data_IF_006320931727
#
_entry.id   IF_006320931727
#
_cell.length_a   1.000
_cell.length_b   1.000
_cell.length_c   1.000
_cell.angle_alpha   90.00
_cell.angle_beta   90.00
_cell.angle_gamma   90.00
#
_symmetry.space_group_name_H-M   'P 1'
#
loop_
_entity.id
_entity.type
_entity.pdbx_description
1 polymer ?
#
# COMPACT_ATOMS: atom_id res chain seq x y z
N UNK A 1 29.67 -0.67 6.31
CA UNK A 1 29.12 0.69 6.47
C UNK A 1 27.77 0.17 7.41
N UNK A 2 28.38 0.77 8.99
CA UNK A 2 27.59 1.02 9.96
C UNK A 2 26.17 0.61 9.80
N UNK A 3 25.24 0.16 10.15
CA UNK A 3 23.96 -0.16 10.73
C UNK A 3 23.18 1.11 11.55
N UNK A 4 23.15 1.78 11.12
CA UNK A 4 22.27 2.62 11.70
C UNK A 4 21.09 2.56 12.40
N UNK A 5 21.13 2.61 13.59
CA UNK A 5 19.73 2.16 15.08
C UNK A 5 18.38 1.64 14.25
N UNK A 6 18.16 3.05 13.13
CA UNK A 6 17.10 2.65 12.69
C UNK A 6 16.58 1.59 12.09
N UNK A 7 17.51 1.01 11.10
CA UNK A 7 17.40 -0.23 10.51
C UNK A 7 17.17 -1.36 11.62
N UNK A 8 17.74 -1.47 12.75
CA UNK A 8 17.49 -2.20 14.41
C UNK A 8 16.08 -2.87 14.37
N UNK A 9 15.42 -1.56 14.28
CA UNK A 9 14.12 -1.95 14.74
C UNK A 9 13.60 -2.92 14.19
N UNK A 10 13.69 -2.39 12.61
CA UNK A 10 12.92 -2.94 11.28
C UNK A 10 13.39 -4.66 10.82
N UNK A 11 14.86 -4.58 11.47
CA UNK A 11 15.20 -6.21 11.53
C UNK A 11 14.63 -6.67 12.06
N UNK A 12 13.84 -6.97 13.30
CA UNK A 12 13.09 -7.84 14.03
C UNK A 12 11.88 -7.96 13.66
N UNK A 13 11.49 -7.74 12.14
CA UNK A 13 10.06 -7.47 11.52
C UNK A 13 9.77 -9.43 11.15
N UNK A 14 9.35 -10.02 12.29
CA UNK A 14 8.44 -11.45 11.75
C UNK A 14 8.30 -11.29 10.77
N UNK A 15 8.39 -12.55 10.08
CA UNK A 15 8.41 -12.92 8.67
C UNK A 15 6.94 -11.99 8.22
N UNK A 16 6.80 -11.59 6.29
CA UNK A 16 6.34 -11.26 5.72
C UNK A 16 4.89 -11.89 6.25
N UNK A 17 4.08 -11.41 7.09
CA UNK A 17 2.31 -12.06 7.29
C UNK A 17 1.56 -11.24 5.81
N UNK A 18 0.82 -11.96 5.39
CA UNK A 18 -0.58 -11.74 4.49
C UNK A 18 -1.11 -10.44 4.84
N UNK A 19 -1.48 -10.63 6.22
CA UNK A 19 -2.35 -9.58 7.38
C UNK A 19 -1.70 -8.18 6.73
N UNK A 20 -0.52 -8.06 7.21
CA UNK A 20 0.22 -6.85 7.03
C UNK A 20 0.56 -6.34 5.42
N UNK A 21 0.63 -7.32 4.85
CA UNK A 21 0.74 -6.76 3.24
C UNK A 21 -0.71 -5.95 2.69
N UNK A 22 -2.02 -6.81 3.39
CA UNK A 22 -3.07 -6.72 2.83
C UNK A 22 -3.75 -5.35 3.50
N UNK A 23 -3.33 -5.13 4.74
CA UNK A 23 -3.53 -3.56 5.91
C UNK A 23 -3.33 -2.86 4.86
N UNK A 24 -1.72 -2.59 4.62
CA UNK A 24 -1.39 -1.62 3.83
C UNK A 24 -1.86 -1.51 1.93
N UNK A 25 -2.75 -2.08 1.64
CA UNK A 25 -3.13 -2.38 0.28
C UNK A 25 -4.67 -1.53 0.90
N UNK A 26 -5.03 -2.25 1.55
CA UNK A 26 -6.34 -1.74 1.95
C UNK A 26 -6.53 -0.07 2.30
N UNK A 27 -4.72 -0.04 3.42
CA UNK A 27 -5.15 1.54 3.54
C UNK A 27 -4.98 2.27 2.65
N UNK A 28 -3.96 2.21 1.75
CA UNK A 28 -3.84 2.98 0.75
C UNK A 28 -4.95 3.00 -0.21
N UNK A 29 -5.54 2.46 -0.69
CA UNK A 29 -6.86 2.60 -1.37
C UNK A 29 -7.96 3.11 -1.21
N UNK A 30 -8.21 2.90 0.94
CA UNK A 30 -8.98 3.86 1.57
C UNK A 30 -8.30 5.15 1.65
N UNK A 31 -7.43 5.63 1.35
CA UNK A 31 -7.03 6.85 1.68
C UNK A 31 -6.77 7.57 -0.25
N UNK A 32 -6.57 7.14 -1.17
CA UNK A 32 -6.80 7.38 -2.21
C UNK A 32 -8.09 7.82 -2.52
N UNK A 33 -9.37 6.70 -2.01
CA UNK A 33 -10.75 7.07 -2.19
C UNK A 33 -11.03 8.15 -1.19
N UNK A 34 -10.32 8.46 0.24
CA UNK A 34 -10.46 9.69 0.68
C UNK A 34 -10.23 10.97 0.46
N UNK A 35 -9.33 11.27 -0.65
CA UNK A 35 -8.34 12.11 -1.22
C UNK A 35 -9.39 12.15 -2.67
N UNK A 36 -10.69 11.15 -3.18
CA UNK A 36 -11.25 11.80 -4.64
C UNK A 36 -12.59 10.69 -4.30
N UNK A 37 -13.86 11.42 -3.73
CA UNK A 37 -13.98 12.41 -5.08
C UNK A 37 -14.88 13.75 -4.55
N UNK A 38 -15.52 14.22 -5.13
CA UNK A 38 -15.93 16.08 -5.21
C UNK A 38 -15.65 16.49 -3.60
N UNK A 39 -14.55 17.40 -3.34
CA UNK A 39 -14.67 17.53 -2.00
C UNK A 39 -13.55 16.80 -1.25
N UNK A 40 -12.89 15.77 -1.61
CA UNK A 40 -11.82 15.38 -1.28
C UNK A 40 -10.48 16.02 -0.82
N UNK A 41 -9.49 15.57 -0.42
CA UNK A 41 -8.01 16.78 0.11
C UNK A 41 -6.83 15.89 -0.55
N UNK A 42 -6.00 16.71 -1.62
CA UNK A 42 -5.49 15.91 -2.41
C UNK A 42 -4.20 15.76 -1.75
N UNK A 43 -4.08 16.38 -0.63
CA UNK A 43 -2.64 15.82 0.47
C UNK A 43 -2.84 14.54 0.74
N UNK A 44 -4.12 14.01 1.13
CA UNK A 44 -4.74 12.36 1.21
C UNK A 44 -3.85 11.68 0.23
N UNK A 45 -3.66 11.99 -1.18
CA UNK A 45 -3.16 11.23 -1.91
C UNK A 45 -1.65 11.18 -1.59
N UNK A 46 -0.98 12.03 -1.57
CA UNK A 46 0.51 11.73 -0.97
C UNK A 46 0.63 10.75 -0.14
N UNK A 47 -0.51 10.81 1.22
CA UNK A 47 -0.42 10.08 2.21
C UNK A 47 -0.69 8.78 1.69
N UNK A 48 -1.56 8.20 0.57
CA UNK A 48 -1.99 7.13 0.43
C UNK A 48 -1.10 6.61 -0.62
N UNK A 49 0.54 6.92 -1.34
CA UNK A 49 1.60 6.24 -1.64
C UNK A 49 2.69 6.12 -0.47
N UNK A 50 2.36 6.26 1.16
CA UNK A 50 3.34 5.85 1.73
C UNK A 50 2.85 4.21 2.44
N UNK A 51 2.01 4.12 2.47
CA UNK A 51 1.51 2.78 2.84
C UNK A 51 2.28 1.93 1.55
N UNK A 52 2.02 2.21 0.23
CA UNK A 52 2.46 1.68 -0.93
C UNK A 52 4.22 1.34 -1.15
N UNK A 53 4.71 2.49 -0.40
CA UNK A 53 6.24 2.40 -0.25
C UNK A 53 6.81 1.97 1.00
N UNK A 54 5.95 2.06 1.86
CA UNK A 54 6.17 0.68 3.12
C UNK A 54 6.27 -0.58 2.08
N UNK A 55 5.19 -0.77 1.98
CA UNK A 55 5.05 -2.16 1.46
C UNK A 55 6.06 -2.54 0.17
N UNK A 56 6.27 -1.73 -0.29
CA UNK A 56 7.82 -1.75 -0.79
C UNK A 56 9.32 -2.41 -0.58
N UNK A 57 8.80 -1.86 0.60
CA UNK A 57 10.26 -2.00 1.62
C UNK A 57 10.42 -3.57 2.08
N UNK A 58 9.01 -3.97 2.93
CA UNK A 58 8.24 -4.80 3.35
C UNK A 58 8.80 -6.07 2.68
N UNK A 59 8.64 -5.72 0.95
CA UNK A 59 8.10 -6.99 0.34
C UNK A 59 9.41 -7.37 -0.21
N UNK A 60 10.80 -6.38 -0.25
CA UNK A 60 11.93 -6.36 -0.36
C UNK A 60 12.80 -7.06 0.72
N UNK A 61 12.39 -7.00 1.40
CA UNK A 61 12.59 -7.71 3.04
C UNK A 61 12.37 -8.50 3.12
N UNK A 62 11.47 -9.46 2.60
CA UNK A 62 11.07 -10.24 2.95
C UNK A 62 11.38 -11.99 2.68
N UNK A 63 12.59 -11.44 1.57
CA UNK A 63 13.33 -12.78 1.00
C UNK A 63 12.83 -13.80 0.04
N UNK A 64 11.04 -13.05 -1.18
CA UNK A 64 10.63 -13.09 -1.97
C UNK A 64 11.97 -13.21 -2.99
N UNK A 65 11.01 -14.59 -3.95
CA UNK A 65 11.91 -14.65 -4.92
C UNK A 65 11.52 -13.83 -5.91
N UNK A 66 10.60 -12.93 -6.22
CA UNK A 66 10.18 -11.98 -7.21
C UNK A 66 9.58 -11.14 -6.51
N UNK A 67 9.98 -10.14 -5.80
CA UNK A 67 9.34 -9.08 -4.98
C UNK A 67 8.57 -7.62 -5.86
N UNK A 68 9.48 -7.84 -6.86
CA UNK A 68 8.41 -6.74 -7.65
C UNK A 68 7.33 -7.29 -8.68
N UNK A 69 7.06 -8.40 -8.81
CA UNK A 69 6.06 -8.99 -9.26
C UNK A 69 4.68 -9.24 -8.51
N UNK A 70 5.30 -9.49 -6.75
CA UNK A 70 4.35 -9.26 -5.89
C UNK A 70 3.63 -7.82 -5.39
N UNK A 71 4.55 -7.24 -5.81
CA UNK A 71 4.73 -5.38 -5.48
C UNK A 71 3.54 -4.90 -6.51
N UNK A 72 3.83 -5.35 -7.80
CA UNK A 72 2.82 -4.62 -8.96
C UNK A 72 1.41 -5.28 -8.84
N UNK A 73 1.46 -6.65 -8.63
CA UNK A 73 -0.35 -7.32 -8.08
C UNK A 73 -0.65 -6.20 -7.25
N UNK A 74 -0.15 -6.19 -5.96
CA UNK A 74 -0.51 -5.29 -4.65
C UNK A 74 -0.73 -3.95 -5.21
N UNK A 75 -0.18 -3.33 -5.97
CA UNK A 75 -0.71 -1.70 -6.03
C UNK A 75 -1.93 -1.93 -7.47
N UNK A 76 -1.57 -3.22 -8.40
CA UNK A 76 -3.02 -3.55 -8.56
C UNK A 76 -4.13 -3.66 -7.93
N UNK A 77 -4.45 -4.18 -7.20
CA UNK A 77 -5.55 -4.53 -6.23
C UNK A 77 -6.05 -3.07 -5.73
N UNK A 78 -4.88 -2.29 -5.19
CA UNK A 78 -5.22 -1.23 -4.27
C UNK A 78 -5.60 -0.30 -5.27
N UNK A 79 -5.23 0.19 -6.44
CA UNK A 79 -6.08 0.48 -7.45
C UNK A 79 -7.30 0.53 -8.21
N UNK A 80 -7.44 -1.02 -8.01
CA UNK A 80 -8.48 -1.82 -8.50
C UNK A 80 -9.66 -1.16 -7.30
N UNK A 81 -9.63 -1.50 -6.30
CA UNK A 81 -10.36 -1.10 -5.14
C UNK A 81 -10.53 0.55 -5.03
N UNK A 82 -9.57 1.01 -5.55
CA UNK A 82 -10.05 2.76 -5.05
C UNK A 82 -11.00 2.93 -6.53
N UNK A 83 -10.22 2.20 -7.81
CA UNK A 83 -11.68 2.56 -8.87
C UNK A 83 -12.68 1.91 -8.74
N UNK A 84 -13.53 0.76 -7.85
CA UNK A 84 -14.47 0.35 -7.64
C UNK A 84 -15.52 1.48 -5.95
N UNK A 85 -14.70 1.82 -5.42
CA UNK A 85 -14.93 2.75 -4.40
C UNK A 85 -15.34 4.44 -5.19
N UNK A 86 -14.70 4.71 -6.29
CA UNK A 86 -14.83 5.94 -7.00
C UNK A 86 -16.07 5.51 -7.94
N UNK A 87 -16.13 4.14 -8.78
CA UNK A 87 -17.27 4.56 -9.82
C UNK A 87 -18.37 3.25 -8.94
N UNK A 88 -18.15 3.23 -7.72
CA UNK A 88 -19.63 2.14 -7.39
C UNK A 88 -20.51 3.17 -7.76
N UNK A 89 -21.30 4.11 -7.82
CA UNK A 89 -22.07 4.92 -8.30
C UNK A 89 -22.50 4.43 -9.90
N UNK A 90 -21.67 4.30 -10.90
CA UNK A 90 -21.60 3.65 -12.13
C UNK A 90 -22.71 2.36 -12.33
N UNK A 91 -22.88 1.31 -11.24
CA UNK A 91 -23.19 0.35 -11.28
C UNK A 91 -24.67 0.53 -10.75
N UNK A 92 -25.06 1.51 -10.14
CA UNK A 92 -26.28 1.89 -9.52
C UNK A 92 -27.36 3.32 -10.68
N UNK A 93 -26.66 3.53 -11.94
CA UNK A 93 -26.84 4.23 -12.87
C UNK A 93 -27.83 3.70 -14.09
#
# INVERSE_FOLDING_TARGET
MKSSWFWKAADGAKRPTAALEWGLVLLSALLLWAGWPAGGWPGLLFLAFSPLLALTEYLHAGGYRKPGRRLGWRIYVALLLWNILCTGWVANA
#
